data_IF_059424394236
#
_entry.id   IF_059424394236
#
_cell.length_a   1.000
_cell.length_b   1.000
_cell.length_c   1.000
_cell.angle_alpha   90.00
_cell.angle_beta   90.00
_cell.angle_gamma   90.00
#
_symmetry.space_group_name_H-M   'P 1'
#
loop_
_entity.id
_entity.type
_entity.pdbx_description
1 polymer ?
#
# COMPACT_ATOMS: atom_id res chain seq x y z
N UNK A 1 -20.48 -12.86 -2.16
CA UNK A 1 -21.14 -11.24 -2.59
C UNK A 1 -20.20 -11.08 -3.50
N UNK A 2 -21.00 -10.75 -5.13
CA UNK A 2 -20.28 -9.96 -6.09
C UNK A 2 -19.58 -8.66 -5.37
N UNK A 3 -18.36 -7.97 -5.71
CA UNK A 3 -17.97 -6.56 -5.15
C UNK A 3 -18.17 -5.70 -6.59
N UNK A 4 -19.49 -4.87 -6.55
CA UNK A 4 -20.08 -4.52 -7.68
C UNK A 4 -19.07 -3.28 -7.64
N UNK A 5 -17.86 -2.95 -8.93
CA UNK A 5 -16.89 -2.11 -8.19
C UNK A 5 -17.86 -0.36 -8.83
N UNK A 6 -18.83 -1.24 -9.97
CA UNK A 6 -19.56 0.36 -10.39
C UNK A 6 -20.12 1.10 -9.14
N UNK A 7 -21.04 0.48 -8.47
CA UNK A 7 -21.19 0.93 -7.71
C UNK A 7 -20.75 1.48 -6.85
N UNK A 8 -19.84 1.11 -6.06
CA UNK A 8 -18.77 1.82 -5.34
C UNK A 8 -18.36 3.31 -5.47
N UNK A 9 -18.20 3.18 -6.98
CA UNK A 9 -17.19 4.31 -7.99
C UNK A 9 -18.65 5.25 -7.43
N UNK A 10 -20.06 5.14 -7.65
CA UNK A 10 -20.69 6.05 -7.92
C UNK A 10 -21.21 6.66 -6.23
N UNK A 11 -20.83 5.88 -5.56
CA UNK A 11 -21.36 5.57 -3.95
C UNK A 11 -20.13 6.92 -3.65
N UNK A 12 -19.14 6.84 -3.95
CA UNK A 12 -17.75 7.10 -3.16
C UNK A 12 -17.89 8.49 -4.33
N UNK A 13 -18.68 8.83 -4.84
CA UNK A 13 -18.70 9.87 -6.00
C UNK A 13 -17.43 10.19 -6.77
N UNK A 14 -16.39 9.52 -7.17
CA UNK A 14 -15.99 8.82 -9.05
C UNK A 14 -16.31 9.36 -9.83
N UNK A 15 -17.81 8.98 -9.84
CA UNK A 15 -18.71 9.10 -10.87
C UNK A 15 -20.53 9.94 -10.55
N UNK A 16 -20.72 11.01 -11.45
CA UNK A 16 -21.94 11.38 -11.28
C UNK A 16 -22.25 11.72 -12.46
N UNK A 17 -23.84 11.66 -12.14
CA UNK A 17 -25.24 11.58 -13.44
C UNK A 17 -24.90 12.90 -13.77
N UNK A 18 -24.85 13.07 -14.92
CA UNK A 18 -24.90 14.60 -15.71
C UNK A 18 -23.67 15.84 -15.83
N UNK A 19 -22.43 15.03 -15.48
CA UNK A 19 -21.42 15.98 -15.68
C UNK A 19 -20.67 15.02 -16.85
N UNK A 20 -19.77 16.50 -17.41
CA UNK A 20 -18.95 15.74 -18.34
C UNK A 20 -17.80 14.81 -17.88
N UNK A 21 -18.03 13.53 -17.81
CA UNK A 21 -17.50 12.70 -16.49
C UNK A 21 -16.10 12.06 -17.93
N UNK A 22 -15.84 12.85 -18.47
CA UNK A 22 -14.60 12.04 -19.53
C UNK A 22 -13.00 12.47 -18.66
N UNK A 23 -13.23 13.81 -18.10
CA UNK A 23 -12.09 13.82 -16.99
C UNK A 23 -12.11 13.00 -15.37
N UNK A 24 -12.91 12.92 -14.79
CA UNK A 24 -13.76 12.01 -14.14
C UNK A 24 -13.48 9.98 -14.38
N UNK A 25 -13.70 10.15 -15.24
CA UNK A 25 -13.50 8.78 -15.83
C UNK A 25 -12.11 8.44 -15.87
N UNK A 26 -11.04 8.76 -16.44
CA UNK A 26 -9.48 8.68 -15.84
C UNK A 26 -9.54 8.02 -14.14
N UNK A 27 -9.30 9.47 -14.14
CA UNK A 27 -9.44 9.17 -12.29
C UNK A 27 -10.38 7.86 -11.70
N UNK A 28 -11.40 7.80 -12.10
CA UNK A 28 -12.23 6.54 -11.49
C UNK A 28 -12.15 5.06 -12.14
N UNK A 29 -11.56 5.08 -13.73
CA UNK A 29 -10.65 3.56 -14.20
C UNK A 29 -9.60 3.82 -13.23
N UNK A 30 -8.52 4.42 -12.57
CA UNK A 30 -7.66 4.37 -12.29
C UNK A 30 -7.90 3.86 -10.41
N UNK A 31 -8.60 4.25 -9.87
CA UNK A 31 -9.13 4.37 -8.52
C UNK A 31 -9.80 2.79 -8.71
N UNK A 32 -10.62 2.35 -9.00
CA UNK A 32 -10.91 0.94 -9.47
C UNK A 32 -9.59 0.18 -9.66
N UNK A 33 -8.56 0.26 -10.67
CA UNK A 33 -7.29 -0.62 -11.21
C UNK A 33 -6.82 -0.41 -9.67
N UNK A 34 -6.67 0.49 -8.83
CA UNK A 34 -5.53 0.45 -7.60
C UNK A 34 -6.82 0.06 -6.81
N UNK A 35 -7.72 -0.29 -6.51
CA UNK A 35 -8.53 -1.06 -5.60
C UNK A 35 -8.74 -2.44 -5.78
N UNK A 36 -8.48 -2.74 -7.03
CA UNK A 36 -8.65 -4.10 -7.50
C UNK A 36 -6.74 -4.72 -7.10
N UNK A 37 -5.92 -4.17 -7.18
CA UNK A 37 -4.68 -4.38 -6.96
C UNK A 37 -4.07 -4.45 -5.40
N UNK A 38 -4.99 -3.64 -4.43
CA UNK A 38 -5.08 -3.22 -3.30
C UNK A 38 -5.77 -4.85 -2.69
N UNK A 39 -7.12 -5.34 -2.91
CA UNK A 39 -7.41 -6.42 -3.25
C UNK A 39 -6.63 -7.70 -3.32
N UNK A 40 -6.01 -7.59 -4.20
CA UNK A 40 -5.06 -8.89 -4.70
C UNK A 40 -4.01 -9.07 -3.92
N UNK A 41 -2.98 -7.53 -3.44
CA UNK A 41 -2.41 -7.56 -2.41
C UNK A 41 -2.53 -8.46 -1.26
N UNK A 42 -3.48 -7.78 -0.21
CA UNK A 42 -4.51 -7.98 0.86
C UNK A 42 -4.70 -9.37 1.07
N UNK A 43 -4.69 -9.93 0.07
CA UNK A 43 -5.13 -11.45 0.33
C UNK A 43 -3.93 -12.62 -0.43
N UNK A 44 -2.57 -11.92 -0.68
CA UNK A 44 -1.31 -13.01 -1.27
C UNK A 44 -0.25 -12.53 0.27
N UNK A 45 -0.33 -11.23 0.86
CA UNK A 45 0.76 -10.61 1.37
C UNK A 45 -0.39 -10.58 3.10
N UNK A 46 0.05 -11.17 4.03
CA UNK A 46 -0.07 -11.24 5.04
C UNK A 46 0.33 -9.47 6.01
N UNK A 47 1.09 -9.31 5.33
CA UNK A 47 1.92 -8.27 6.01
C UNK A 47 1.76 -6.52 5.43
N UNK A 48 0.78 -6.86 4.29
CA UNK A 48 0.64 -5.59 3.25
C UNK A 48 -0.35 -4.02 4.53
N UNK A 49 -0.26 -3.49 4.32
CA UNK A 49 -0.49 -2.09 5.39
C UNK A 49 -1.73 -1.99 4.26
N UNK A 50 -2.51 -2.49 4.89
CA UNK A 50 -4.63 -1.98 3.95
C UNK A 50 -4.88 -0.19 4.15
N UNK A 51 -4.58 -0.34 4.98
CA UNK A 51 -4.68 1.21 5.90
C UNK A 51 -3.99 2.31 5.34
N UNK A 52 -2.55 2.07 5.21
CA UNK A 52 -1.79 3.16 3.98
C UNK A 52 -2.39 3.22 3.18
N UNK A 53 -2.36 2.05 2.52
CA UNK A 53 -2.68 2.22 0.71
C UNK A 53 -4.53 3.05 0.71
N UNK A 54 -5.16 2.50 1.71
CA UNK A 54 -6.58 3.00 1.47
C UNK A 54 -6.60 4.64 2.24
N UNK A 55 -5.63 5.14 2.59
CA UNK A 55 -5.29 6.32 3.11
C UNK A 55 -4.83 6.88 1.82
N UNK A 56 -3.96 6.29 0.80
CA UNK A 56 -2.89 6.99 -0.20
C UNK A 56 -3.99 7.28 -1.07
N UNK A 57 -4.87 5.94 -1.32
CA UNK A 57 -6.25 6.35 -2.61
C UNK A 57 -7.25 7.33 -2.32
N UNK A 58 -7.63 7.70 -0.94
CA UNK A 58 -8.73 8.53 -0.34
C UNK A 58 -7.86 10.01 -0.91
N UNK A 59 -6.01 10.53 -0.24
CA UNK A 59 -5.30 12.05 -0.66
C UNK A 59 -5.65 11.75 -2.22
N UNK A 60 -5.26 10.50 -3.36
CA UNK A 60 -5.68 10.85 -4.50
C UNK A 60 -6.67 11.28 -5.13
N UNK A 61 -8.12 10.54 -4.46
CA UNK A 61 -9.47 11.01 -4.52
C UNK A 61 -9.78 12.79 -4.46
N UNK A 62 -9.28 13.29 -3.52
CA UNK A 62 -9.20 14.33 -3.18
C UNK A 62 -8.52 15.46 -3.89
N UNK A 63 -7.57 14.54 -4.58
CA UNK A 63 -6.55 15.46 -5.49
C UNK A 63 -5.04 16.13 -4.54
N UNK A 64 -5.27 15.71 -3.34
CA UNK A 64 -4.08 15.92 -2.13
C UNK A 64 -2.73 15.22 -2.72
N UNK A 65 -3.00 14.20 -3.51
CA UNK A 65 -1.94 13.29 -3.81
C UNK A 65 -1.98 12.68 -5.26
N UNK A 66 -0.95 12.53 -5.95
CA UNK A 66 -0.68 11.29 -7.30
C UNK A 66 -0.40 10.31 -6.74
N UNK A 67 -0.82 9.27 -7.76
CA UNK A 67 -0.72 8.13 -7.56
C UNK A 67 -0.67 7.38 -8.99
N UNK A 68 0.80 6.85 -8.90
CA UNK A 68 0.98 5.93 -10.02
C UNK A 68 1.50 4.36 -10.18
N UNK A 69 1.12 3.91 -11.14
CA UNK A 69 1.69 2.21 -10.76
C UNK A 69 2.98 2.21 -11.43
N UNK A 70 4.10 1.75 -11.36
CA UNK A 70 5.26 1.09 -11.80
C UNK A 70 4.83 0.92 -13.59
N UNK A 71 6.02 0.57 -13.76
CA UNK A 71 5.56 0.67 -15.53
C UNK A 71 5.42 -1.19 -15.59
N UNK A 72 5.84 -1.72 -14.63
CA UNK A 72 5.63 -3.40 -14.67
C UNK A 72 3.70 -3.47 -14.36
N UNK A 73 3.34 -2.67 -13.77
CA UNK A 73 2.15 -2.51 -12.67
C UNK A 73 2.12 -3.28 -11.17
N UNK A 74 3.40 -3.24 -10.82
CA UNK A 74 3.23 -4.21 -9.29
C UNK A 74 3.24 -3.53 -8.52
N UNK A 75 3.79 -2.59 -8.70
CA UNK A 75 4.06 -1.41 -7.62
C UNK A 75 2.90 0.33 -7.49
N UNK A 76 3.00 0.82 -6.68
CA UNK A 76 1.99 1.78 -6.56
C UNK A 76 3.16 3.35 -6.35
N UNK A 77 3.98 4.07 -6.37
CA UNK A 77 4.14 5.38 -6.23
C UNK A 77 3.55 6.58 -5.91
N UNK A 78 3.49 6.89 -4.49
CA UNK A 78 2.65 7.98 -4.04
C UNK A 78 3.64 9.38 -3.66
N UNK A 79 3.24 10.38 -4.70
CA UNK A 79 3.37 11.75 -4.14
C UNK A 79 2.34 12.68 -3.52
N UNK A 80 2.22 13.45 -2.85
CA UNK A 80 1.89 14.56 -2.26
C UNK A 80 2.02 15.64 -3.00
N UNK A 81 0.92 16.35 -3.46
CA UNK A 81 1.01 17.50 -3.81
C UNK A 81 0.71 18.55 -2.93
N UNK A 82 1.91 19.40 -2.55
CA UNK A 82 2.30 20.61 -1.92
C UNK A 82 2.10 20.21 -0.15
N UNK A 83 2.91 19.13 0.04
CA UNK A 83 2.63 18.55 1.59
C UNK A 83 2.65 19.84 2.83
N UNK A 84 1.66 20.40 3.46
CA UNK A 84 2.41 20.56 4.60
C UNK A 84 3.31 19.93 5.63
N UNK A 85 4.01 20.65 6.27
CA UNK A 85 5.09 19.95 6.63
C UNK A 85 4.89 19.09 7.61
N UNK A 86 3.51 18.92 8.60
CA UNK A 86 3.31 18.03 9.23
C UNK A 86 2.48 16.96 8.60
N UNK A 87 1.89 17.06 7.38
CA UNK A 87 1.56 16.02 6.60
C UNK A 87 2.89 15.13 5.95
N UNK A 88 3.88 15.78 5.61
CA UNK A 88 5.22 15.16 5.19
C UNK A 88 5.70 14.31 6.31
N UNK A 89 5.53 14.87 7.27
CA UNK A 89 5.91 13.83 8.78
C UNK A 89 5.12 13.23 9.15
N UNK A 90 4.11 13.25 8.79
CA UNK A 90 2.99 11.83 9.22
C UNK A 90 3.35 10.93 8.55
N UNK A 91 3.57 11.15 6.82
CA UNK A 91 3.66 9.84 6.29
C UNK A 91 4.97 9.80 5.93
N UNK A 92 6.16 10.18 6.57
CA UNK A 92 7.25 9.84 6.21
C UNK A 92 7.63 8.96 8.14
N UNK A 93 6.69 9.36 8.56
CA UNK A 93 6.57 8.65 9.86
C UNK A 93 6.23 7.06 9.96
N UNK A 94 4.80 7.18 8.87
CA UNK A 94 4.13 5.81 8.37
C UNK A 94 4.70 4.99 8.13
N UNK A 95 6.17 5.48 7.08
CA UNK A 95 6.56 4.76 5.61
C UNK A 95 7.85 4.04 6.63
N UNK A 96 8.34 5.22 7.36
CA UNK A 96 9.36 4.55 8.78
C UNK A 96 9.00 3.02 9.49
N UNK A 97 7.67 3.38 10.10
CA UNK A 97 7.39 2.00 10.85
C UNK A 97 6.78 0.99 10.08
N UNK A 98 6.43 1.50 8.72
CA UNK A 98 6.37 -0.12 7.77
C UNK A 98 7.63 -0.95 7.42
N UNK A 99 8.30 0.08 7.24
CA UNK A 99 10.17 -0.44 7.24
C UNK A 99 10.59 -0.88 8.36
N UNK A 100 10.43 -0.40 9.66
CA UNK A 100 11.12 -0.81 10.52
C UNK A 100 10.14 -2.39 10.78
N UNK A 101 8.89 -2.47 11.20
CA UNK A 101 8.18 -3.62 11.05
C UNK A 101 8.74 -4.87 10.08
N UNK A 102 8.91 -4.12 8.86
CA UNK A 102 9.68 -5.56 7.39
C UNK A 102 11.04 -5.62 8.15
N UNK A 103 11.87 -4.83 8.78
CA UNK A 103 13.04 -5.41 8.94
C UNK A 103 13.03 -5.87 10.38
N UNK A 104 12.18 -5.67 11.59
CA UNK A 104 12.65 -6.58 12.37
C UNK A 104 12.10 -8.35 12.27
N UNK A 105 11.04 -8.37 11.23
CA UNK A 105 10.67 -9.45 10.75
C UNK A 105 11.54 -10.15 9.97
N UNK A 106 13.00 -9.94 9.33
CA UNK A 106 13.36 -10.22 8.66
C UNK A 106 14.79 -10.83 9.67
N UNK A 107 14.91 -10.29 10.57
CA UNK A 107 15.79 -10.32 11.75
C UNK A 107 14.91 -11.75 12.53
N UNK A 108 13.87 -11.35 13.16
CA UNK A 108 13.12 -12.28 13.70
C UNK A 108 13.08 -13.82 12.53
N UNK A 109 13.15 -13.67 11.48
CA UNK A 109 13.20 -14.86 10.68
C UNK A 109 14.53 -15.38 10.79
N UNK A 110 15.53 -14.83 10.60
CA UNK A 110 17.04 -15.15 10.69
C UNK A 110 17.20 -15.67 11.47
N UNK A 111 16.52 -14.87 13.80
CA UNK A 111 17.19 -15.84 14.92
C UNK A 111 15.80 -16.82 14.66
N UNK A 112 14.82 -16.96 14.10
CA UNK A 112 14.11 -18.61 13.99
C UNK A 112 14.70 -19.59 13.26
N UNK A 113 15.24 -19.41 12.15
CA UNK A 113 16.63 -20.43 10.98
C UNK A 113 17.63 -20.14 11.63
N UNK A 114 18.42 -19.97 12.48
CA UNK A 114 19.83 -19.88 13.23
C UNK A 114 19.98 -20.84 14.37
N UNK A 115 18.53 -21.56 14.97
CA UNK A 115 19.04 -22.33 16.48
C UNK A 115 18.93 -23.84 15.93
N UNK A 116 19.97 -24.37 15.00
CA UNK A 116 20.55 -25.23 14.55
C UNK A 116 21.85 -26.09 14.14
N UNK A 117 22.96 -26.03 15.53
CA UNK A 117 23.49 -26.91 15.73
C UNK A 117 24.90 -26.83 16.91
N UNK A 118 24.81 -27.30 17.91
CA UNK A 118 25.66 -28.17 18.35
C UNK A 118 26.98 -27.19 18.92
N UNK A 119 27.69 -26.73 20.06
CA UNK A 119 28.44 -27.08 20.76
C UNK A 119 28.32 -28.45 21.10
N UNK A 120 30.05 -28.70 20.53
CA UNK A 120 30.61 -30.08 20.67
C UNK A 120 32.14 -29.38 21.62
N UNK A 121 32.16 -29.14 22.61
CA UNK A 121 33.56 -29.14 23.52
C UNK A 121 34.13 -30.71 23.53
N UNK A 122 35.37 -30.28 23.89
CA UNK A 122 36.35 -31.15 24.20
C UNK A 122 37.64 -31.85 24.00
N UNK A 123 38.80 -30.98 24.15
CA UNK A 123 40.05 -31.94 24.44
C UNK A 123 40.97 -32.30 23.50
N UNK A 124 42.36 -31.29 23.41
CA UNK A 124 43.99 -32.01 23.81
C UNK A 124 43.98 -33.54 23.66
N UNK A 125 44.63 -33.56 22.87
CA UNK A 125 46.16 -34.53 22.52
C UNK A 125 47.06 -34.32 21.06
#
# INVERSE_FOLDING_TARGET
MTFDVLKLLEQEGYIKDGEDNLLHAEKAFFAARVMKWIRGKAQTDPEFNLTAYLTMLMYYKTGMAELKFSEDGDNIFYKMINPDKEVQDLVDSLIKSSRKDATKKLIDKIEEDGEQTDDADTEDS
#
